data_IF_897327128194
#
_entry.id   IF_897327128194
#
_cell.length_a   1.000
_cell.length_b   1.000
_cell.length_c   1.000
_cell.angle_alpha   90.00
_cell.angle_beta   90.00
_cell.angle_gamma   90.00
#
_symmetry.space_group_name_H-M   'P 1'
#
loop_
_entity.id
_entity.type
_entity.pdbx_description
1 polymer ?
#
# COMPACT_ATOMS: atom_id res chain seq x y z
N UNK A 1 -22.38 11.95 -2.13
CA UNK A 1 -21.96 12.44 -1.07
C UNK A 1 -20.87 13.82 -1.59
N UNK A 2 -21.38 14.81 -1.04
CA UNK A 2 -21.10 16.19 -1.97
C UNK A 2 -20.15 16.57 -0.69
N UNK A 3 -19.71 15.92 0.32
CA UNK A 3 -18.93 16.84 1.44
C UNK A 3 -17.42 15.97 1.73
N UNK A 4 -16.95 16.11 0.70
CA UNK A 4 -15.36 16.00 0.09
C UNK A 4 -14.72 16.98 -0.18
N UNK A 5 -13.20 17.15 0.04
CA UNK A 5 -12.30 17.78 -0.13
C UNK A 5 -11.09 17.42 -1.12
N UNK A 6 -11.25 17.65 -1.85
CA UNK A 6 -9.68 17.15 -3.11
C UNK A 6 -8.51 17.63 -1.98
N UNK A 7 -7.54 16.81 -2.21
CA UNK A 7 -6.56 16.61 -1.59
C UNK A 7 -5.24 16.67 -2.38
N UNK A 8 -4.95 16.07 -2.89
CA UNK A 8 -4.40 15.34 -4.61
C UNK A 8 -4.98 15.10 -5.50
N UNK A 9 -5.01 15.80 -6.69
CA UNK A 9 -5.52 15.73 -7.69
C UNK A 9 -4.76 14.69 -8.75
N UNK A 10 -5.62 14.23 -10.18
CA UNK A 10 -4.83 12.67 -10.49
C UNK A 10 -3.49 13.43 -11.09
N UNK A 11 -3.15 14.64 -11.51
CA UNK A 11 -1.91 14.67 -12.11
C UNK A 11 -0.88 14.79 -11.45
N UNK A 12 -0.85 15.65 -9.77
CA UNK A 12 -0.56 15.46 -8.73
C UNK A 12 0.02 13.91 -8.25
N UNK A 13 -0.89 13.38 -8.18
CA UNK A 13 -0.86 11.78 -8.17
C UNK A 13 0.16 11.28 -9.27
N UNK A 14 -0.32 11.07 -10.46
CA UNK A 14 0.52 10.36 -11.51
C UNK A 14 2.03 11.27 -11.90
N UNK A 15 2.13 12.30 -11.56
CA UNK A 15 3.77 12.64 -11.13
C UNK A 15 4.54 11.86 -10.42
N UNK A 16 3.93 12.27 -9.08
CA UNK A 16 4.73 11.01 -8.14
C UNK A 16 4.52 9.86 -7.86
N UNK A 17 3.84 8.81 -8.69
CA UNK A 17 3.73 8.34 -9.10
C UNK A 17 4.80 7.51 -10.24
N UNK A 18 5.29 7.97 -10.99
CA UNK A 18 6.16 8.20 -11.97
C UNK A 18 7.41 8.62 -11.32
N UNK A 19 7.82 9.23 -10.64
CA UNK A 19 8.93 9.58 -9.86
C UNK A 19 9.44 8.56 -8.63
N UNK A 20 8.19 7.96 -8.05
CA UNK A 20 8.59 6.43 -7.48
C UNK A 20 9.12 5.18 -8.74
N UNK A 21 8.36 5.26 -9.82
CA UNK A 21 8.77 3.92 -10.37
C UNK A 21 10.18 4.48 -11.23
N UNK A 22 10.78 5.78 -11.09
CA UNK A 22 12.05 5.89 -11.61
C UNK A 22 13.22 5.48 -10.45
N UNK A 23 12.63 6.17 -9.14
CA UNK A 23 13.02 5.51 -8.17
C UNK A 23 13.70 4.15 -7.99
N UNK A 24 12.56 3.26 -7.96
CA UNK A 24 12.63 1.37 -7.86
C UNK A 24 13.52 1.63 -8.90
N UNK A 25 13.15 2.01 -10.51
CA UNK A 25 13.91 1.01 -11.42
C UNK A 25 15.29 1.47 -11.46
N UNK A 26 15.97 2.76 -10.54
CA UNK A 26 17.56 3.21 -10.55
C UNK A 26 17.62 2.14 -9.14
N UNK A 27 16.90 1.77 -8.42
CA UNK A 27 17.74 1.25 -7.12
C UNK A 27 17.65 -0.44 -7.29
N UNK A 28 17.05 -0.87 -8.32
CA UNK A 28 16.70 -2.35 -9.17
C UNK A 28 17.28 -2.46 -9.97
N UNK A 29 18.35 -1.50 -10.53
CA UNK A 29 19.47 -1.63 -11.78
C UNK A 29 19.60 -3.55 -11.69
N UNK A 30 19.82 -4.12 -13.02
CA UNK A 30 19.76 -5.63 -13.15
C UNK A 30 19.57 -6.15 -11.91
N UNK A 31 17.99 -5.88 -11.09
CA UNK A 31 17.24 -7.44 -10.47
C UNK A 31 15.92 -7.52 -11.59
N UNK A 32 15.44 -8.19 -11.02
CA UNK A 32 13.93 -8.79 -11.26
C UNK A 32 13.27 -8.98 -10.18
N UNK A 33 12.77 -7.88 -9.27
CA UNK A 33 11.99 -7.75 -7.99
C UNK A 33 10.54 -8.53 -8.45
N UNK A 34 10.15 -9.18 -7.68
CA UNK A 34 8.86 -9.25 -7.17
C UNK A 34 8.22 -7.97 -6.05
N UNK A 35 6.74 -7.84 -7.06
CA UNK A 35 6.13 -6.75 -6.69
C UNK A 35 4.95 -7.05 -6.33
N UNK A 36 4.26 -7.30 -4.98
CA UNK A 36 3.07 -7.41 -4.24
C UNK A 36 2.63 -6.43 -3.90
N UNK A 37 1.21 -6.54 -4.46
CA UNK A 37 0.17 -5.59 -3.87
C UNK A 37 -0.99 -5.97 -3.14
N UNK A 38 -0.69 -5.40 -2.05
CA UNK A 38 -1.95 -5.39 -0.83
C UNK A 38 -3.34 -4.76 -1.41
N UNK A 39 -4.46 -6.13 -1.43
CA UNK A 39 -5.36 -5.83 -1.99
C UNK A 39 -6.42 -5.03 -0.40
N UNK A 40 -7.62 -4.49 -0.60
CA UNK A 40 -8.17 -4.07 -1.98
C UNK A 40 -7.34 -2.53 -2.42
N UNK A 41 -7.31 -2.25 -1.99
CA UNK A 41 -6.94 -0.41 -1.16
C UNK A 41 -5.65 -0.27 -2.33
N UNK A 42 -4.58 -0.91 -2.43
CA UNK A 42 -3.22 -0.09 -3.24
C UNK A 42 -3.50 -0.45 -4.80
N UNK A 43 -5.03 -1.45 -4.95
CA UNK A 43 -4.89 -1.60 -6.69
C UNK A 43 -4.45 -0.61 -7.87
N UNK A 44 -4.85 0.55 -7.68
CA UNK A 44 -4.85 1.48 -8.46
C UNK A 44 -3.61 2.14 -8.19
N UNK A 45 -2.84 1.90 -7.01
CA UNK A 45 -1.07 2.73 -6.87
C UNK A 45 -0.77 1.70 -7.53
N UNK A 46 -0.92 0.50 -7.45
CA UNK A 46 0.12 -0.37 -7.99
C UNK A 46 -0.13 -0.56 -9.29
N UNK A 47 -1.10 -0.85 -9.94
CA UNK A 47 -1.34 -0.64 -11.27
C UNK A 47 -0.37 0.43 -11.76
N UNK A 48 -0.50 1.55 -11.67
CA UNK A 48 0.32 2.67 -12.23
C UNK A 48 1.34 2.79 -11.73
N UNK A 49 1.53 2.39 -10.89
CA UNK A 49 3.51 1.89 -10.21
C UNK A 49 4.03 0.96 -11.34
N UNK A 50 3.46 -0.22 -11.37
CA UNK A 50 4.36 -0.61 -12.12
C UNK A 50 4.47 -0.42 -13.61
N UNK A 51 3.32 -0.18 -14.00
CA UNK A 51 4.01 0.83 -15.87
C UNK A 51 4.77 1.66 -15.16
N UNK A 52 5.25 2.25 -14.61
CA UNK A 52 6.63 3.32 -14.40
C UNK A 52 7.84 2.75 -14.02
N UNK A 53 7.79 1.42 -13.36
CA UNK A 53 8.95 0.56 -13.43
C UNK A 53 9.34 0.38 -14.68
N UNK A 54 10.73 0.35 -15.25
CA UNK A 54 11.19 0.18 -16.35
C UNK A 54 12.43 -0.78 -16.43
N UNK A 55 12.41 -1.93 -15.18
CA UNK A 55 12.36 -3.57 -15.41
C UNK A 55 11.62 -4.26 -15.45
N UNK A 56 12.37 -5.68 -15.87
CA UNK A 56 11.20 -7.18 -16.03
C UNK A 56 11.34 -7.05 -14.38
N UNK A 57 10.02 -7.32 -13.98
CA UNK A 57 9.47 -7.48 -12.23
C UNK A 57 8.32 -8.80 -12.75
N UNK A 58 7.99 -9.35 -11.59
CA UNK A 58 6.74 -10.31 -11.38
C UNK A 58 6.12 -9.71 -10.91
N UNK A 59 4.63 -9.75 -10.98
CA UNK A 59 3.51 -9.31 -9.91
C UNK A 59 3.00 -10.38 -9.32
N UNK A 60 2.23 -10.10 -7.99
CA UNK A 60 1.91 -10.75 -7.31
C UNK A 60 0.73 -9.99 -6.20
N UNK A 61 -0.20 -10.70 -5.55
CA UNK A 61 -1.58 -10.35 -4.55
C UNK A 61 -1.39 -10.81 -3.40
N UNK A 62 -1.89 -9.63 -2.50
CA UNK A 62 -2.30 -10.45 -1.08
C UNK A 62 -3.15 -10.23 -0.40
N UNK A 63 -3.77 -10.33 0.31
CA UNK A 63 -5.01 -9.57 1.12
C UNK A 63 -5.12 -10.40 2.50
N UNK A 64 -5.10 -9.66 3.06
CA UNK A 64 -5.09 -9.91 5.07
C UNK A 64 -6.35 -9.39 5.63
N UNK A 65 -6.95 -9.68 6.44
CA UNK A 65 -7.95 -9.01 7.46
C UNK A 65 -8.03 -8.98 8.45
N UNK A 66 -8.22 -7.74 9.32
CA UNK A 66 -8.16 -7.56 10.70
C UNK A 66 -9.56 -8.36 11.03
N UNK A 67 -9.64 -9.67 11.84
CA UNK A 67 -11.12 -10.09 12.61
C UNK A 67 -11.01 -9.41 13.73
N UNK A 68 -12.75 -8.63 13.62
CA UNK A 68 -13.37 -7.52 14.60
C UNK A 68 -14.46 -8.42 14.89
N UNK A 69 -14.16 -9.15 15.74
CA UNK A 69 -15.38 -10.32 16.56
C UNK A 69 -15.03 -10.72 17.44
N UNK A 70 -14.98 -9.83 18.69
CA UNK A 70 -15.44 -9.61 19.92
C UNK A 70 -14.13 -10.19 21.10
N UNK A 71 -13.86 -9.43 21.65
CA UNK A 71 -13.34 -10.12 23.06
C UNK A 71 -11.83 -10.80 23.59
N UNK A 72 -10.92 -10.43 22.18
CA UNK A 72 -9.80 -11.11 22.01
C UNK A 72 -9.09 -10.09 20.95
N UNK A 73 -7.71 -9.23 21.09
CA UNK A 73 -7.04 -8.84 20.29
C UNK A 73 -6.55 -9.28 18.83
N UNK A 74 -7.40 -8.54 17.52
CA UNK A 74 -7.72 -8.52 16.37
C UNK A 74 -6.76 -9.29 16.16
N UNK A 75 -6.86 -11.33 15.76
CA UNK A 75 -6.38 -11.95 15.07
C UNK A 75 -6.11 -11.33 13.25
N UNK A 76 -4.73 -11.32 12.68
CA UNK A 76 -4.54 -11.25 11.72
C UNK A 76 -5.32 -12.27 10.62
N UNK A 77 -5.89 -12.30 9.88
CA UNK A 77 -5.70 -13.22 8.91
C UNK A 77 -5.86 -13.49 7.18
N UNK A 78 -4.97 -14.33 7.04
CA UNK A 78 -4.31 -14.10 5.68
C UNK A 78 -5.54 -14.90 4.40
N UNK A 79 -5.83 -14.11 4.30
CA UNK A 79 -7.48 -14.32 3.12
C UNK A 79 -7.05 -14.57 1.42
N UNK A 80 -6.16 -14.18 1.10
CA UNK A 80 -5.16 -14.70 0.07
C UNK A 80 -3.83 -14.22 0.12
N UNK A 81 -2.96 -15.19 0.03
CA UNK A 81 -1.23 -15.52 -0.45
C UNK A 81 -0.87 -15.34 -1.50
N UNK A 82 0.12 -15.03 -1.64
CA UNK A 82 1.07 -15.09 -2.66
C UNK A 82 1.18 -16.72 -3.05
N UNK A 83 1.64 -16.44 -4.30
CA UNK A 83 1.84 -17.50 -5.40
C UNK A 83 3.25 -17.57 -5.85
N UNK A 84 4.12 -16.24 -6.25
CA UNK A 84 5.19 -16.62 -6.30
C UNK A 84 6.02 -16.73 -5.40
N UNK A 85 7.26 -17.66 -6.01
CA UNK A 85 8.05 -17.42 -5.43
C UNK A 85 9.29 -17.15 -4.90
N UNK A 86 9.42 -16.44 -3.88
CA UNK A 86 10.47 -15.34 -3.41
C UNK A 86 11.42 -15.75 -2.47
N UNK A 87 11.48 -17.13 -2.70
CA UNK A 87 13.41 -17.43 -1.76
C UNK A 87 14.45 -17.17 -2.62
N UNK A 88 15.58 -16.30 -2.03
CA UNK A 88 16.36 -15.44 -3.15
C UNK A 88 16.02 -14.22 -3.81
N UNK A 89 14.80 -13.42 -3.59
CA UNK A 89 14.36 -12.63 -4.50
C UNK A 89 13.83 -11.23 -3.60
N UNK A 90 14.34 -9.74 -4.50
CA UNK A 90 13.88 -9.26 -3.99
C UNK A 90 12.86 -8.75 -4.23
N UNK A 91 12.00 -8.43 -3.03
CA UNK A 91 10.30 -7.92 -2.58
C UNK A 91 10.20 -7.09 -2.85
N UNK A 92 9.30 -6.10 -3.42
CA UNK A 92 8.53 -4.70 -3.13
C UNK A 92 7.11 -4.94 -2.93
N UNK A 93 7.04 -4.55 -1.04
CA UNK A 93 5.43 -4.90 -1.06
C UNK A 93 4.85 -3.30 -0.95
N UNK A 94 3.77 -3.57 -1.99
CA UNK A 94 2.81 -1.95 -2.40
C UNK A 94 1.54 -2.08 -1.65
N UNK A 95 1.68 -1.01 -0.68
CA UNK A 95 0.42 -0.53 0.25
C UNK A 95 -0.26 0.86 -0.30
N UNK A 96 -1.38 0.99 -0.19
CA UNK A 96 -2.08 2.15 -0.03
C UNK A 96 -1.86 3.03 1.22
N UNK A 97 -2.02 2.61 2.29
CA UNK A 97 -1.81 3.55 3.41
C UNK A 97 -1.14 2.68 4.40
N UNK A 98 -0.25 3.37 4.96
CA UNK A 98 0.53 2.94 6.31
C UNK A 98 -0.09 3.52 7.32
N UNK A 99 -0.92 3.21 8.47
CA UNK A 99 -1.43 4.09 9.22
C UNK A 99 -0.88 3.57 10.14
N UNK A 100 -1.58 2.53 11.52
CA UNK A 100 -0.64 2.21 12.75
C UNK A 100 0.61 0.86 12.31
N UNK A 101 0.70 0.23 11.48
CA UNK A 101 1.83 -0.35 10.28
C UNK A 101 1.93 -1.47 11.04
N UNK A 102 0.51 -2.19 11.88
CA UNK A 102 0.39 -3.58 12.52
C UNK A 102 -0.02 -4.61 11.44
N UNK A 103 -0.93 -4.76 10.48
CA UNK A 103 -0.82 -5.43 9.06
C UNK A 103 0.29 -5.49 8.29
N UNK A 104 0.69 -4.52 8.21
CA UNK A 104 2.07 -4.36 7.23
C UNK A 104 3.41 -5.22 7.68
N UNK A 105 3.81 -5.27 9.38
CA UNK A 105 4.58 -5.94 10.12
C UNK A 105 4.18 -7.27 10.18
N UNK A 106 2.97 -7.53 10.34
CA UNK A 106 2.59 -9.23 10.55
C UNK A 106 3.01 -9.73 8.84
N UNK A 107 2.51 -9.17 7.92
CA UNK A 107 2.78 -9.69 6.53
C UNK A 107 4.73 -9.77 6.18
N UNK A 108 5.22 -8.63 6.61
CA UNK A 108 6.72 -8.97 6.07
C UNK A 108 7.11 -9.60 7.47
N UNK A 109 6.84 -10.10 8.27
CA UNK A 109 7.63 -11.20 9.17
C UNK A 109 6.98 -12.38 8.28
N UNK A 110 5.76 -12.54 7.63
CA UNK A 110 5.19 -13.75 6.93
C UNK A 110 6.07 -14.01 5.66
N UNK A 111 6.57 -13.00 5.29
CA UNK A 111 7.59 -13.07 3.53
C UNK A 111 8.86 -13.53 4.50
N UNK A 112 9.81 -12.86 5.48
CA UNK A 112 10.58 -13.22 5.91
C UNK A 112 11.22 -14.77 5.98
N UNK A 113 9.92 -15.12 6.88
CA UNK A 113 9.69 -16.58 6.63
C UNK A 113 9.91 -17.65 5.44
N UNK A 114 10.01 -17.15 4.18
CA UNK A 114 9.98 -17.50 2.79
C UNK A 114 11.40 -16.81 2.10
N UNK A 115 12.21 -16.61 3.16
CA UNK A 115 13.68 -16.32 2.86
C UNK A 115 13.97 -15.53 1.46
N UNK A 116 13.35 -14.28 1.66
CA UNK A 116 13.65 -13.54 0.22
C UNK A 116 15.12 -12.61 0.49
N UNK A 117 15.81 -12.05 -0.21
CA UNK A 117 16.78 -10.91 -0.93
C UNK A 117 16.55 -10.36 0.47
N UNK A 118 15.46 -9.56 -0.40
CA UNK A 118 14.93 -8.17 0.71
C UNK A 118 13.17 -8.15 0.68
N UNK A 119 12.84 -7.06 1.37
CA UNK A 119 11.16 -7.11 1.90
C UNK A 119 11.57 -5.18 1.86
N UNK A 120 11.35 -4.72 0.62
CA UNK A 120 11.05 -2.69 0.96
C UNK A 120 9.79 -3.07 0.65
N UNK A 121 8.98 -1.37 1.33
CA UNK A 121 7.78 -1.17 1.82
C UNK A 121 7.81 -0.05 0.68
N UNK A 122 6.45 0.03 -0.05
CA UNK A 122 6.59 1.01 -1.37
C UNK A 122 4.91 1.78 -0.99
N UNK A 123 4.95 2.71 0.00
CA UNK A 123 3.45 3.46 0.17
C UNK A 123 2.76 4.60 -0.51
N UNK A 124 1.32 4.43 -0.83
CA UNK A 124 1.04 5.55 -1.75
C UNK A 124 0.53 6.66 -0.71
N UNK A 125 0.33 5.97 0.56
CA UNK A 125 0.01 7.26 2.09
C UNK A 125 1.32 6.96 2.85
N UNK A 126 1.75 7.31 3.51
CA UNK A 126 2.46 6.93 5.33
C UNK A 126 1.98 8.30 6.02
N UNK A 127 1.08 7.71 6.90
CA UNK A 127 0.24 8.25 7.81
C UNK A 127 1.00 7.92 9.17
N UNK A 128 2.33 9.08 9.88
CA UNK A 128 3.24 8.51 11.10
C UNK A 128 2.44 8.45 12.58
N UNK A 129 1.57 9.52 12.38
CA UNK A 129 1.22 10.34 13.82
C UNK A 129 0.49 9.04 14.11
N UNK A 130 -0.21 8.26 13.16
CA UNK A 130 -1.04 7.01 13.84
C UNK A 130 -0.16 5.67 13.67
N UNK A 131 1.11 5.59 13.88
CA UNK A 131 2.32 4.94 14.16
C UNK A 131 2.07 3.76 14.68
N UNK A 132 2.03 2.51 15.48
CA UNK A 132 2.13 1.93 16.75
C UNK A 132 2.98 0.99 16.80
N UNK A 133 3.52 0.73 15.42
CA UNK A 133 4.89 -0.19 15.39
C UNK A 133 5.82 0.67 14.69
N UNK A 134 7.23 -0.19 14.79
CA UNK A 134 8.41 0.50 13.97
C UNK A 134 8.36 -0.46 12.50
N UNK A 135 8.50 0.59 11.63
CA UNK A 135 7.98 -0.13 10.04
C UNK A 135 8.56 1.21 9.14
N UNK A 136 9.64 0.83 8.58
CA UNK A 136 10.18 1.67 7.07
C UNK A 136 9.05 1.66 5.90
N UNK A 137 8.89 2.64 5.57
CA UNK A 137 8.70 2.88 4.53
C UNK A 137 9.73 3.38 3.66
N UNK A 138 10.05 2.51 2.62
CA UNK A 138 10.63 2.83 1.78
C UNK A 138 10.95 3.58 0.61
N UNK A 139 9.23 3.71 0.33
CA UNK A 139 9.22 5.08 -0.94
C UNK A 139 8.52 4.68 -0.63
N UNK A 140 8.37 6.55 -0.28
CA UNK A 140 6.74 6.96 -0.10
C UNK A 140 6.21 7.71 -1.27
N UNK A 141 5.17 7.68 -1.28
CA UNK A 141 4.29 9.12 -2.00
C UNK A 141 4.05 10.43 -1.27
N UNK A 142 2.93 10.02 -0.03
CA UNK A 142 3.02 11.95 0.32
C UNK A 142 2.53 11.15 1.80
N UNK A 143 3.22 11.93 2.60
CA UNK A 143 2.80 12.28 3.79
C UNK A 143 1.47 12.96 4.28
N UNK A 144 0.60 12.23 4.83
CA UNK A 144 -1.15 12.92 5.51
C UNK A 144 -0.54 13.04 6.97
N UNK A 145 -1.05 13.71 7.29
CA UNK A 145 -1.13 13.95 8.53
C UNK A 145 -2.30 13.48 9.27
N UNK A 146 -3.24 13.61 9.05
CA UNK A 146 -4.97 12.83 10.00
C UNK A 146 -6.00 13.30 8.59
N UNK A 147 -7.25 12.65 8.96
CA UNK A 147 -7.65 12.57 8.27
C UNK A 147 -8.46 11.35 7.49
N UNK A 148 -9.80 11.21 7.48
CA UNK A 148 -10.38 9.96 6.38
C UNK A 148 -10.31 10.21 4.82
N UNK A 149 -9.88 9.70 4.65
CA UNK A 149 -9.62 9.92 2.80
C UNK A 149 -10.21 8.92 2.02
N UNK A 150 -10.55 9.08 1.05
CA UNK A 150 -11.45 8.45 0.11
C UNK A 150 -11.06 8.94 -1.44
N UNK A 151 -10.75 7.61 -2.68
CA UNK A 151 -10.60 7.62 -4.13
C UNK A 151 -9.25 7.38 -3.84
N UNK A 152 -8.85 6.93 -5.18
CA UNK A 152 -7.64 6.13 -5.90
C UNK A 152 -7.06 4.91 -4.54
N UNK A 153 -8.27 3.74 -4.88
CA UNK A 153 -7.95 2.51 -3.96
C UNK A 153 -8.54 2.94 -2.10
N UNK A 154 -8.63 4.13 -1.85
CA UNK A 154 -8.92 4.15 -0.68
C UNK A 154 -10.54 4.33 -0.34
N UNK A 155 -11.51 3.78 0.34
CA UNK A 155 -12.95 3.32 0.50
C UNK A 155 -13.54 3.78 1.56
N UNK A 156 -15.26 4.28 1.09
CA UNK A 156 -15.82 4.58 2.70
C UNK A 156 -17.13 3.49 2.11
N UNK A 157 -17.44 2.38 2.95
CA UNK A 157 -17.97 1.69 3.01
C UNK A 157 -18.34 0.91 1.67
N UNK A 158 -17.18 0.31 1.13
CA UNK A 158 -16.59 -0.33 -0.02
C UNK A 158 -17.01 0.38 -1.20
N UNK A 159 -16.99 1.58 -1.55
CA UNK A 159 -17.20 2.97 -2.60
C UNK A 159 -16.33 3.75 -2.40
N UNK A 160 -16.33 4.01 -3.65
CA UNK A 160 -15.37 5.74 -3.96
C UNK A 160 -14.12 4.99 -4.15
N UNK A 161 -13.45 3.74 -4.22
CA UNK A 161 -12.27 3.26 -4.65
C UNK A 161 -11.97 3.94 -5.85
N UNK A 162 -12.71 4.01 -7.05
CA UNK A 162 -12.58 4.36 -8.57
C UNK A 162 -12.45 5.89 -8.64
N UNK A 163 -12.50 6.76 -7.64
CA UNK A 163 -12.01 8.06 -7.75
C UNK A 163 -10.87 8.50 -8.40
N UNK A 164 -10.42 9.00 -9.55
CA UNK A 164 -8.96 9.24 -9.83
C UNK A 164 -8.07 10.56 -8.95
N UNK A 165 -8.45 10.47 -7.67
CA UNK A 165 -7.80 11.78 -6.77
C UNK A 165 -8.15 10.85 -5.59
N UNK A 166 -7.35 11.71 -4.52
CA UNK A 166 -7.33 11.66 -3.50
C UNK A 166 -8.40 12.45 -2.49
N UNK A 167 -9.41 12.56 -1.63
CA UNK A 167 -10.15 13.05 -1.13
C UNK A 167 -10.28 12.80 0.49
N UNK A 168 -10.30 14.19 0.93
CA UNK A 168 -10.69 14.05 2.56
C UNK A 168 -12.29 13.94 2.99
N UNK A 169 -13.28 13.28 3.34
CA UNK A 169 -14.38 13.34 3.71
C UNK A 169 -14.47 14.65 4.97
N UNK A 170 -15.09 15.51 4.48
CA UNK A 170 -15.40 16.80 5.55
C UNK A 170 -17.18 16.07 6.34
N UNK A 171 -16.41 15.45 7.94
CA UNK A 171 -17.29 15.21 8.76
C UNK A 171 -17.66 13.63 8.69
N UNK A 172 -16.98 12.96 8.80
CA UNK A 172 -16.76 11.25 8.49
C UNK A 172 -18.07 10.89 9.90
N UNK A 173 -18.30 10.20 9.61
CA UNK A 173 -19.29 9.59 10.49
C UNK A 173 -18.77 8.66 11.29
N UNK A 174 -19.10 9.21 12.65
CA UNK A 174 -18.37 8.99 13.79
C UNK A 174 -18.60 6.73 13.72
N UNK A 175 -17.44 6.32 13.66
CA UNK A 175 -16.98 5.13 13.45
C UNK A 175 -17.84 4.29 14.81
#
# INVERSE_FOLDING_TARGET
MDNYKILLDHETIQKRVKELGEEITRDYQCKEPVVICMLKGAVYFFADLTKNIKLPLMIDFARLSSYRSGTTSGQMELIYDITAKIEGRDVILVEDIVDSGKTLKYFIELLNKRNPTSVKVCAFLDKKERREVDIKVDYAGFDIPCGFVIGYGMDYAEKYRELPFLAEVINPPKA
#
